data_IF_543317705365
#
_entry.id   IF_543317705365
#
_cell.length_a   1.000
_cell.length_b   1.000
_cell.length_c   1.000
_cell.angle_alpha   90.00
_cell.angle_beta   90.00
_cell.angle_gamma   90.00
#
_symmetry.space_group_name_H-M   'P 1'
#
loop_
_entity.id
_entity.type
_entity.pdbx_description
1 polymer ?
#
# COMPACT_ATOMS: atom_id res chain seq x y z
N UNK A 1 -2.04 -2.56 -11.71
CA UNK A 1 -0.94 -2.10 -10.80
C UNK A 1 0.37 -1.87 -11.72
N UNK A 2 0.63 -2.68 -12.96
CA UNK A 2 1.82 -2.36 -13.59
C UNK A 2 1.71 -0.87 -14.32
N UNK A 3 0.42 -0.79 -14.88
CA UNK A 3 0.10 0.44 -15.76
C UNK A 3 0.47 1.65 -14.52
N UNK A 4 0.13 1.52 -13.45
CA UNK A 4 0.11 2.34 -12.40
C UNK A 4 1.47 2.64 -11.91
N UNK A 5 2.39 1.86 -12.10
CA UNK A 5 3.60 1.83 -11.40
C UNK A 5 4.70 3.08 -13.06
N UNK A 6 4.31 2.21 -14.34
CA UNK A 6 4.62 2.49 -15.25
C UNK A 6 4.28 4.35 -15.82
N UNK A 7 2.87 5.03 -15.03
CA UNK A 7 3.04 5.99 -15.25
C UNK A 7 3.46 6.77 -14.56
N UNK A 8 3.61 6.06 -13.39
CA UNK A 8 4.36 6.97 -11.81
C UNK A 8 5.37 7.32 -12.49
N UNK A 9 6.51 6.05 -12.69
CA UNK A 9 7.84 6.25 -13.00
C UNK A 9 8.01 7.52 -14.02
N UNK A 10 6.98 7.01 -15.69
CA UNK A 10 7.06 8.43 -16.46
C UNK A 10 7.16 9.59 -15.52
N UNK A 11 6.06 9.80 -14.79
CA UNK A 11 5.65 11.50 -14.04
C UNK A 11 7.03 12.00 -13.64
N UNK A 12 6.91 11.11 -12.71
CA UNK A 12 9.18 10.88 -11.75
C UNK A 12 10.35 11.79 -12.82
N UNK A 13 10.29 11.04 -14.30
CA UNK A 13 11.46 10.98 -14.94
C UNK A 13 11.08 12.36 -15.68
N UNK A 14 9.86 12.75 -16.08
CA UNK A 14 9.66 13.66 -16.36
C UNK A 14 9.91 15.15 -15.30
N UNK A 15 9.90 15.11 -14.24
CA UNK A 15 9.73 16.06 -13.02
C UNK A 15 11.34 16.11 -13.00
N UNK A 16 12.28 14.89 -13.21
CA UNK A 16 13.62 15.27 -12.97
C UNK A 16 14.49 15.94 -14.39
N UNK A 17 13.68 15.60 -15.14
CA UNK A 17 14.38 15.69 -16.75
C UNK A 17 13.72 17.96 -16.72
N UNK A 18 12.85 18.24 -16.30
CA UNK A 18 12.44 19.23 -15.73
C UNK A 18 13.23 19.78 -14.82
N UNK A 19 13.69 19.59 -13.85
CA UNK A 19 14.57 20.05 -12.68
C UNK A 19 13.29 20.69 -11.69
N UNK A 20 12.29 19.51 -11.48
CA UNK A 20 10.91 20.17 -10.34
C UNK A 20 11.38 19.86 -9.16
N UNK A 21 12.33 18.81 -8.72
CA UNK A 21 12.66 18.70 -7.38
C UNK A 21 14.59 20.01 -7.25
N UNK A 22 14.61 20.85 -7.59
CA UNK A 22 15.43 21.89 -7.52
C UNK A 22 14.86 23.03 -7.21
N UNK A 23 14.98 23.75 -5.71
CA UNK A 23 14.64 25.21 -5.59
C UNK A 23 14.81 26.26 -6.43
N UNK A 24 15.91 26.22 -6.95
CA UNK A 24 16.28 26.85 -8.27
C UNK A 24 16.19 26.53 -9.24
N UNK A 25 15.05 27.23 -9.96
CA UNK A 25 14.57 26.46 -11.79
C UNK A 25 15.75 27.31 -12.77
N UNK A 26 15.87 26.35 -13.50
CA UNK A 26 16.71 26.94 -15.11
C UNK A 26 16.12 28.28 -15.16
N UNK A 27 15.02 28.62 -15.10
CA UNK A 27 14.35 29.83 -15.84
C UNK A 27 13.69 30.58 -14.94
N UNK A 28 13.77 31.74 -14.73
CA UNK A 28 13.16 32.73 -14.01
C UNK A 28 11.43 32.30 -14.28
N UNK A 29 11.01 32.01 -12.94
CA UNK A 29 9.24 32.01 -13.02
C UNK A 29 9.10 32.47 -12.03
N UNK A 30 7.67 33.11 -12.80
CA UNK A 30 6.72 33.46 -11.73
C UNK A 30 5.79 32.59 -10.40
N UNK A 31 5.08 33.17 -9.52
CA UNK A 31 4.98 33.01 -7.96
C UNK A 31 4.09 31.65 -8.91
N UNK A 32 2.93 31.76 -9.35
CA UNK A 32 1.87 30.86 -9.48
C UNK A 32 2.87 29.58 -10.55
N UNK A 33 4.11 29.55 -11.50
CA UNK A 33 4.24 28.51 -12.07
C UNK A 33 5.07 28.06 -10.72
N UNK A 34 5.65 28.93 -9.82
CA UNK A 34 6.59 28.16 -8.88
C UNK A 34 5.75 27.34 -8.05
N UNK A 35 4.35 27.66 -8.00
CA UNK A 35 3.65 27.06 -6.97
C UNK A 35 2.77 25.59 -7.79
N UNK A 36 2.54 25.55 -9.18
CA UNK A 36 1.79 24.63 -9.66
C UNK A 36 3.19 23.80 -10.08
N UNK A 37 4.87 24.14 -10.09
CA UNK A 37 5.83 22.84 -9.94
C UNK A 37 5.78 22.03 -9.18
N UNK A 38 6.26 22.84 -7.93
CA UNK A 38 6.54 22.47 -6.16
C UNK A 38 5.09 21.46 -6.02
N UNK A 39 3.97 22.00 -6.39
CA UNK A 39 2.53 21.48 -5.94
C UNK A 39 2.84 19.40 -7.20
N UNK A 40 3.15 19.44 -7.90
CA UNK A 40 3.68 18.68 -9.25
C UNK A 40 4.46 17.42 -8.36
N UNK A 41 5.59 18.44 -7.94
CA UNK A 41 6.46 17.31 -7.68
C UNK A 41 6.70 17.05 -6.31
N UNK A 42 5.84 17.70 -5.63
CA UNK A 42 5.34 16.99 -4.03
C UNK A 42 4.07 15.32 -4.12
N UNK A 43 3.43 16.18 -4.95
CA UNK A 43 2.33 14.77 -5.20
C UNK A 43 2.65 13.55 -6.19
N UNK A 44 4.23 13.68 -6.57
CA UNK A 44 4.36 13.10 -7.77
C UNK A 44 5.96 12.07 -6.27
N UNK A 45 6.49 12.45 -5.96
CA UNK A 45 6.93 12.11 -5.18
C UNK A 45 6.06 11.01 -3.68
N UNK A 46 4.93 11.75 -2.93
CA UNK A 46 4.71 11.13 -2.31
C UNK A 46 3.79 9.83 -3.01
N UNK A 47 2.89 9.66 -4.35
CA UNK A 47 3.04 8.37 -4.54
C UNK A 47 3.97 7.94 -4.93
N UNK A 48 5.18 8.27 -5.19
CA UNK A 48 6.13 7.35 -5.53
C UNK A 48 6.53 6.73 -4.16
N UNK A 49 6.69 7.21 -3.12
CA UNK A 49 6.76 6.62 -1.75
C UNK A 49 5.85 5.50 -1.20
N UNK A 50 4.60 5.95 -1.31
CA UNK A 50 3.70 5.13 -1.24
C UNK A 50 3.75 3.66 -1.82
N UNK A 51 3.61 4.23 -3.36
CA UNK A 51 4.03 2.95 -4.09
C UNK A 51 4.63 1.78 -4.34
N UNK A 52 6.17 2.66 -4.12
CA UNK A 52 7.71 1.96 -3.70
C UNK A 52 7.03 1.06 -2.58
N UNK A 53 6.45 1.31 -1.64
CA UNK A 53 6.83 0.44 -0.25
C UNK A 53 5.52 -0.60 -0.23
N UNK A 54 4.29 -0.10 -0.81
CA UNK A 54 3.48 -0.85 -1.02
C UNK A 54 3.46 -2.10 -2.34
N UNK A 55 4.02 -1.89 -3.05
CA UNK A 55 4.52 -2.79 -4.39
C UNK A 55 6.31 -3.37 -4.00
N UNK A 56 6.79 -2.91 -2.78
CA UNK A 56 8.16 -3.49 -2.70
C UNK A 56 9.21 -3.59 -3.18
N UNK A 57 8.99 -2.03 -3.51
CA UNK A 57 10.01 -1.57 -5.02
C UNK A 57 10.64 -0.36 -4.43
N UNK A 58 11.86 -0.04 -5.01
CA UNK A 58 12.91 1.11 -4.32
C UNK A 58 12.10 2.25 -5.01
N UNK A 59 12.15 3.22 -4.14
CA UNK A 59 11.72 4.67 -4.33
C UNK A 59 12.37 5.41 -5.65
N UNK A 60 11.56 5.50 -6.74
CA UNK A 60 12.49 6.59 -7.84
C UNK A 60 12.93 7.78 -7.70
N UNK A 61 12.29 8.30 -6.64
CA UNK A 61 13.03 9.59 -6.20
C UNK A 61 14.02 9.38 -4.84
N UNK A 62 14.51 10.04 -5.06
CA UNK A 62 15.86 9.38 -3.78
C UNK A 62 15.94 10.65 -2.93
N UNK A 63 15.27 10.92 -1.78
CA UNK A 63 15.63 12.23 -0.81
C UNK A 63 16.81 13.08 -0.95
N UNK A 64 17.93 12.45 -1.31
CA UNK A 64 19.38 13.05 -1.09
C UNK A 64 19.15 14.02 -2.36
N UNK A 65 18.94 13.60 -3.46
CA UNK A 65 18.68 14.59 -4.80
C UNK A 65 17.66 15.95 -4.68
N UNK A 66 16.85 15.66 -3.44
CA UNK A 66 15.78 17.34 -3.15
C UNK A 66 16.26 18.35 -3.16
N UNK A 67 16.16 19.34 -3.45
CA UNK A 67 16.46 20.62 -2.62
C UNK A 67 15.19 21.62 -2.68
N UNK A 68 14.17 21.35 -3.27
CA UNK A 68 12.85 22.09 -2.89
C UNK A 68 12.46 21.46 -1.51
N UNK A 69 11.85 22.98 -1.51
CA UNK A 69 11.51 22.74 0.09
C UNK A 69 9.84 22.68 -0.06
N UNK A 70 9.70 21.69 0.95
CA UNK A 70 7.76 21.65 0.65
C UNK A 70 7.49 22.97 1.78
N UNK A 71 8.37 23.29 3.03
CA UNK A 71 7.95 24.68 3.88
C UNK A 71 7.24 25.76 2.80
N UNK A 72 7.67 26.37 1.65
CA UNK A 72 7.05 27.30 1.01
C UNK A 72 6.12 26.94 0.45
N UNK A 73 5.52 25.93 0.53
CA UNK A 73 4.20 25.46 0.16
C UNK A 73 3.01 26.15 0.47
N UNK A 74 3.16 26.58 2.13
CA UNK A 74 2.10 26.91 2.75
C UNK A 74 1.41 28.21 2.31
N UNK A 75 1.24 28.49 1.29
CA UNK A 75 0.60 29.70 0.60
C UNK A 75 -0.25 29.54 -0.41
N UNK A 76 -1.42 28.91 0.07
CA UNK A 76 -2.97 28.54 -0.42
C UNK A 76 -2.73 28.03 -1.81
N UNK A 77 -3.99 27.15 -1.95
CA UNK A 77 -4.08 26.77 -3.10
C UNK A 77 -4.32 27.17 -4.29
N UNK A 78 -3.64 26.92 -5.73
CA UNK A 78 -3.72 27.84 -7.02
C UNK A 78 -4.97 27.06 -7.54
N UNK A 79 -5.86 28.00 -8.25
CA UNK A 79 -6.82 27.46 -9.21
C UNK A 79 -7.70 26.05 -8.53
N UNK A 80 -8.48 26.36 -7.26
CA UNK A 80 -9.28 25.47 -6.90
C UNK A 80 -8.78 23.84 -6.70
N UNK A 81 -7.55 24.02 -6.38
CA UNK A 81 -6.94 22.55 -6.92
C UNK A 81 -6.85 22.06 -5.31
N UNK A 82 -6.62 20.87 -4.52
CA UNK A 82 -6.03 20.55 -3.38
C UNK A 82 -4.57 20.66 -2.88
N UNK A 83 -4.95 20.76 -1.61
CA UNK A 83 -3.18 21.75 -1.28
C UNK A 83 -2.88 19.84 -1.04
N UNK A 84 -1.19 20.52 -0.66
CA UNK A 84 -0.64 19.11 -0.29
C UNK A 84 -0.28 19.89 1.07
N UNK A 85 -0.69 19.14 2.48
CA UNK A 85 -0.13 19.16 3.36
C UNK A 85 1.44 19.43 3.87
N UNK A 86 2.27 20.03 4.46
CA UNK A 86 3.47 19.23 4.27
C UNK A 86 3.83 17.89 5.39
N UNK A 87 2.55 17.39 6.19
CA UNK A 87 2.88 16.36 6.85
C UNK A 87 2.77 15.14 5.88
N UNK A 88 1.36 15.55 4.97
CA UNK A 88 1.62 14.37 3.94
C UNK A 88 2.97 14.03 3.29
N UNK A 89 3.89 15.17 3.02
CA UNK A 89 5.31 14.75 2.19
C UNK A 89 5.93 14.06 3.69
N UNK A 90 6.08 14.53 4.55
CA UNK A 90 6.87 14.13 5.56
C UNK A 90 6.23 12.43 5.96
N UNK A 91 5.15 12.30 6.09
CA UNK A 91 4.40 11.22 5.64
C UNK A 91 5.36 9.81 4.56
N UNK A 92 5.37 10.73 3.09
CA UNK A 92 6.12 10.03 2.38
C UNK A 92 7.43 9.67 2.32
N UNK A 93 8.03 10.63 2.75
CA UNK A 93 9.75 10.23 3.53
C UNK A 93 9.66 9.41 4.62
N UNK A 94 8.71 9.08 5.49
CA UNK A 94 8.82 7.62 6.74
C UNK A 94 8.41 6.59 5.41
N UNK A 95 7.74 6.88 4.86
CA UNK A 95 7.37 5.31 4.11
C UNK A 95 8.53 5.31 2.72
N UNK A 96 9.48 5.83 2.86
CA UNK A 96 10.74 6.00 2.21
C UNK A 96 11.85 5.00 2.89
N UNK A 97 11.76 5.65 4.18
CA UNK A 97 12.57 5.20 5.74
C UNK A 97 11.95 3.21 5.84
N UNK A 98 10.71 3.51 5.83
CA UNK A 98 10.29 2.04 5.81
C UNK A 98 10.34 1.61 5.05
N UNK A 99 10.76 1.31 3.63
CA UNK A 99 11.10 0.37 3.13
C UNK A 99 12.37 0.47 3.05
N UNK A 100 13.30 0.86 3.13
CA UNK A 100 15.08 1.01 2.94
C UNK A 100 15.45 0.47 4.81
N UNK A 101 14.63 0.96 5.26
CA UNK A 101 15.22 0.63 6.82
C UNK A 101 14.60 -1.15 7.18
N UNK A 102 13.42 -1.57 6.45
CA UNK A 102 12.72 -2.60 6.95
C UNK A 102 12.57 -3.60 5.78
N UNK A 103 12.48 -3.45 4.50
CA UNK A 103 12.06 -4.10 3.72
C UNK A 103 13.00 -4.08 2.16
N UNK A 104 13.74 -3.22 2.12
CA UNK A 104 14.96 -3.67 0.98
C UNK A 104 15.81 -4.55 1.23
N UNK A 105 16.36 -4.88 0.01
CA UNK A 105 17.50 -6.22 -0.13
C UNK A 105 18.36 -6.17 1.26
N UNK A 106 18.66 -4.90 1.39
CA UNK A 106 19.77 -4.36 1.96
C UNK A 106 19.86 -4.34 4.07
N UNK A 107 18.24 -4.54 3.75
CA UNK A 107 17.82 -4.36 5.42
C UNK A 107 17.40 -5.74 5.67
N UNK A 108 17.11 -6.54 4.82
CA UNK A 108 16.88 -7.61 4.95
C UNK A 108 18.26 -8.85 5.27
N UNK A 109 19.31 -8.29 4.78
CA UNK A 109 20.33 -9.18 4.82
C UNK A 109 20.83 -8.39 6.57
N UNK A 110 20.78 -7.53 6.96
CA UNK A 110 21.27 -7.20 8.43
C UNK A 110 20.33 -8.34 9.82
N UNK A 111 21.28 -8.33 10.70
CA UNK A 111 20.55 -9.41 11.88
C UNK A 111 18.92 -8.65 12.18
N UNK A 112 18.31 -9.67 12.66
CA UNK A 112 16.86 -9.58 13.11
C UNK A 112 16.63 -8.60 13.79
N UNK A 113 17.53 -8.35 15.25
CA UNK A 113 17.04 -7.58 16.39
C UNK A 113 17.54 -6.32 16.26
N UNK A 114 18.35 -5.19 15.36
CA UNK A 114 18.36 -3.54 15.10
C UNK A 114 17.27 -3.46 14.18
N UNK A 115 16.92 -4.46 13.10
CA UNK A 115 15.71 -3.84 12.22
C UNK A 115 14.38 -3.71 13.27
N UNK A 116 14.47 -4.73 13.88
CA UNK A 116 13.18 -4.73 15.01
C UNK A 116 12.89 -3.46 15.72
N UNK A 117 14.14 -3.20 16.42
CA UNK A 117 14.09 -2.03 16.98
C UNK A 117 14.25 -0.75 16.61
N UNK A 118 14.29 -0.74 15.04
CA UNK A 118 14.25 0.30 14.11
C UNK A 118 13.10 0.09 13.49
N UNK A 119 12.07 -0.92 13.27
CA UNK A 119 10.88 -1.13 13.15
C UNK A 119 9.90 -0.23 14.26
N UNK A 120 10.03 -0.54 15.33
CA UNK A 120 9.34 -0.05 16.09
C UNK A 120 9.77 1.78 16.50
N UNK A 121 10.82 2.10 16.25
CA UNK A 121 11.10 3.34 16.09
C UNK A 121 10.26 4.11 15.00
N UNK A 122 10.24 3.47 14.03
CA UNK A 122 9.47 4.30 12.81
C UNK A 122 7.86 4.24 13.37
N UNK A 123 7.49 3.06 13.83
CA UNK A 123 6.08 3.00 14.27
C UNK A 123 5.84 4.27 14.63
N UNK A 124 6.24 4.59 16.09
CA UNK A 124 6.66 5.19 17.16
C UNK A 124 6.23 6.63 16.12
N UNK A 125 7.50 6.79 15.20
CA UNK A 125 7.57 8.15 14.39
C UNK A 125 6.38 8.71 13.50
N UNK A 126 5.92 7.40 12.90
CA UNK A 126 4.58 7.26 12.27
C UNK A 126 3.55 7.77 12.79
N UNK A 127 3.10 7.26 14.00
CA UNK A 127 2.42 7.46 14.92
C UNK A 127 2.04 8.75 15.62
N UNK A 128 3.30 9.33 15.75
CA UNK A 128 3.38 10.53 16.72
C UNK A 128 3.22 11.67 15.11
N UNK A 129 3.57 11.67 13.74
CA UNK A 129 3.37 12.16 12.92
C UNK A 129 1.93 12.55 12.76
N UNK A 130 1.08 10.89 12.80
CA UNK A 130 -0.19 11.31 12.10
C UNK A 130 -1.19 12.20 13.32
N UNK A 131 -0.61 11.62 14.38
CA UNK A 131 -1.32 12.54 15.56
C UNK A 131 -0.85 14.08 15.65
N UNK A 132 0.01 14.27 14.97
CA UNK A 132 0.92 16.04 14.77
C UNK A 132 -0.30 16.60 14.03
N UNK A 133 -0.45 17.85 14.72
CA UNK A 133 -1.16 18.83 13.80
C UNK A 133 -0.61 19.39 13.13
N UNK A 134 -1.47 19.68 11.84
CA UNK A 134 -0.68 20.45 10.22
C UNK A 134 -2.27 21.64 10.15
N UNK A 135 -1.24 23.01 10.19
CA UNK A 135 -2.19 23.71 9.90
C UNK A 135 -3.14 23.88 8.06
N UNK A 136 -2.39 23.41 7.01
CA UNK A 136 -3.27 22.91 5.92
C UNK A 136 -3.74 21.92 6.07
N UNK A 137 -3.51 21.21 6.29
CA UNK A 137 -4.36 19.75 6.65
C UNK A 137 -5.68 20.12 6.94
N UNK A 138 -6.01 20.95 8.48
CA UNK A 138 -6.46 21.14 9.16
C UNK A 138 -7.89 22.54 8.68
N UNK A 139 -7.00 23.14 7.94
CA UNK A 139 -7.91 23.97 7.09
C UNK A 139 -8.03 22.96 5.92
N UNK A 140 -8.24 22.55 5.23
CA UNK A 140 -8.82 21.08 4.33
C UNK A 140 -9.85 20.82 4.52
N UNK A 141 -9.40 20.16 6.13
CA UNK A 141 -10.86 19.41 6.64
C UNK A 141 -11.56 19.94 7.26
N UNK A 142 -11.89 21.51 7.15
CA UNK A 142 -12.95 22.95 7.62
C UNK A 142 -13.35 23.57 6.49
N UNK A 143 -12.70 23.02 5.16
CA UNK A 143 -13.26 23.51 4.00
C UNK A 143 -14.10 22.48 3.37
N UNK A 144 -14.33 21.25 4.28
CA UNK A 144 -15.32 19.94 3.71
C UNK A 144 -16.42 20.26 4.19
N UNK A 145 -18.04 20.16 3.77
CA UNK A 145 -18.98 21.11 4.32
C UNK A 145 -19.34 20.31 5.71
N UNK A 146 -19.47 20.80 6.87
CA UNK A 146 -20.20 20.28 7.58
C UNK A 146 -21.62 20.52 7.74
N UNK A 147 -22.23 19.85 7.18
CA UNK A 147 -23.35 19.03 7.47
C UNK A 147 -23.63 18.02 8.07
N UNK A 148 -24.15 17.71 9.15
CA UNK A 148 -24.97 16.80 9.68
C UNK A 148 -25.48 15.20 9.32
N UNK A 149 -25.42 15.79 7.64
CA UNK A 149 -25.59 14.36 7.02
C UNK A 149 -24.42 14.16 6.00
N UNK A 150 -23.34 15.12 5.64
CA UNK A 150 -22.46 15.06 5.07
C UNK A 150 -20.97 13.68 5.00
N UNK A 151 -21.81 12.84 4.50
CA UNK A 151 -20.58 11.63 4.66
C UNK A 151 -19.03 11.83 4.26
N UNK A 152 -18.37 12.88 3.55
CA UNK A 152 -17.64 13.05 2.77
C UNK A 152 -16.36 12.90 3.97
N UNK A 153 -16.63 14.17 5.00
CA UNK A 153 -15.46 14.51 5.96
C UNK A 153 -15.48 13.31 6.80
N UNK A 154 -16.08 12.35 7.34
CA UNK A 154 -16.26 11.11 7.75
C UNK A 154 -15.09 10.37 7.29
N UNK A 155 -15.45 10.06 5.80
CA UNK A 155 -14.72 8.72 5.16
C UNK A 155 -13.50 9.11 5.03
N UNK A 156 -13.30 10.45 4.49
CA UNK A 156 -12.09 10.85 4.65
C UNK A 156 -11.17 10.56 5.46
N UNK A 157 -11.37 10.86 7.00
CA UNK A 157 -11.23 10.94 8.00
C UNK A 157 -10.39 9.15 8.40
N UNK A 158 -11.87 8.63 7.96
CA UNK A 158 -11.76 7.14 8.11
C UNK A 158 -10.55 6.34 7.06
N UNK A 159 -10.42 7.02 5.56
CA UNK A 159 -9.70 6.30 4.97
C UNK A 159 -8.44 7.00 5.44
N UNK A 160 -8.24 8.08 6.06
CA UNK A 160 -7.08 8.39 6.09
C UNK A 160 -5.97 7.43 7.39
N UNK A 161 -6.76 7.14 8.56
CA UNK A 161 -6.81 6.32 9.71
C UNK A 161 -6.74 4.84 9.54
N UNK A 162 -7.65 4.58 8.33
CA UNK A 162 -7.11 3.30 7.68
C UNK A 162 -6.13 2.59 6.87
N UNK A 163 -5.31 3.83 6.57
CA UNK A 163 -4.24 3.89 5.52
C UNK A 163 -2.87 4.20 6.18
N UNK A 164 -3.40 4.52 7.22
CA UNK A 164 -2.36 4.80 8.23
C UNK A 164 -2.79 3.74 9.52
N UNK A 165 -3.09 2.94 9.71
CA UNK A 165 -2.93 1.12 10.69
C UNK A 165 -2.29 0.53 9.60
N UNK A 166 -2.93 0.69 8.43
CA UNK A 166 -2.14 -0.78 7.17
C UNK A 166 -0.91 -0.67 7.38
N UNK A 167 -0.34 0.60 6.97
CA UNK A 167 1.28 0.83 7.16
C UNK A 167 1.98 0.39 8.54
N UNK A 168 1.16 0.41 9.63
CA UNK A 168 1.49 0.67 10.91
C UNK A 168 1.73 -1.35 11.20
N UNK A 169 0.51 -1.72 10.69
CA UNK A 169 0.47 -3.40 10.58
C UNK A 169 1.73 -3.81 9.39
N UNK A 170 2.06 -3.28 8.55
CA UNK A 170 3.11 -4.02 7.70
C UNK A 170 4.11 -3.42 8.53
N UNK A 171 4.60 -2.72 8.85
CA UNK A 171 6.02 -2.18 10.31
C UNK A 171 6.09 -3.61 11.03
N UNK A 172 4.73 -3.37 12.08
CA UNK A 172 5.03 -4.81 13.27
C UNK A 172 4.71 -6.15 12.57
N UNK A 173 4.96 -6.61 11.41
CA UNK A 173 4.45 -7.68 10.46
C UNK A 173 6.23 -8.09 10.56
N UNK A 174 7.12 -7.13 10.28
CA UNK A 174 8.24 -7.70 10.03
C UNK A 174 9.07 -7.91 11.25
N UNK A 175 8.41 -7.76 12.29
CA UNK A 175 8.86 -7.96 14.20
C UNK A 175 8.42 -9.76 14.20
N UNK A 176 9.49 -9.94 14.91
CA UNK A 176 9.28 -11.86 15.01
C UNK A 176 8.57 -11.66 16.45
N UNK A 177 7.52 -12.66 17.06
CA UNK A 177 6.77 -12.47 17.67
C UNK A 177 7.70 -13.23 19.26
N UNK A 178 7.67 -13.06 20.00
CA UNK A 178 8.13 -13.47 21.37
C UNK A 178 7.94 -14.70 21.27
N UNK A 179 8.86 -15.57 22.04
CA UNK A 179 8.77 -16.92 22.07
C UNK A 179 7.40 -17.46 22.64
N UNK A 180 7.01 -16.47 23.84
CA UNK A 180 5.95 -17.45 24.77
C UNK A 180 3.81 -17.10 23.57
N UNK A 181 4.58 -16.35 23.66
CA UNK A 181 2.60 -16.08 22.17
C UNK A 181 2.18 -17.25 21.87
N UNK A 182 2.76 -18.12 21.18
CA UNK A 182 2.28 -19.16 20.68
C UNK A 182 1.74 -18.73 19.30
N UNK A 183 1.75 -17.54 19.01
CA UNK A 183 1.37 -16.71 17.86
C UNK A 183 2.67 -16.22 16.61
N UNK A 184 2.15 -16.53 15.24
CA UNK A 184 3.23 -16.34 13.90
C UNK A 184 3.90 -14.19 14.09
N UNK A 185 2.55 -13.61 14.79
CA UNK A 185 2.66 -12.23 14.78
C UNK A 185 2.73 -11.71 16.47
N UNK A 186 3.73 -10.66 16.47
CA UNK A 186 3.94 -9.53 17.77
C UNK A 186 2.34 -9.28 17.91
N UNK A 187 1.89 -8.90 19.53
CA UNK A 187 0.56 -8.08 19.64
C UNK A 187 0.33 -7.02 19.04
N UNK A 188 1.45 -5.92 18.87
CA UNK A 188 1.07 -5.00 17.97
C UNK A 188 0.82 -4.93 16.29
N UNK A 189 1.15 -6.09 15.94
CA UNK A 189 0.29 -6.84 14.22
C UNK A 189 -0.32 -6.78 14.34
N UNK A 190 -1.11 -7.55 15.56
CA UNK A 190 -2.47 -8.25 15.52
C UNK A 190 -2.94 -6.95 16.15
N UNK A 191 -2.90 -6.21 17.13
CA UNK A 191 -3.65 -5.14 17.44
C UNK A 191 -3.81 -4.25 16.30
N UNK A 192 -3.08 -3.72 15.19
CA UNK A 192 -3.00 -2.75 14.44
C UNK A 192 -4.03 -3.31 13.24
N UNK A 193 -3.75 -4.53 12.77
CA UNK A 193 -4.64 -5.49 11.79
C UNK A 193 -6.33 -5.46 11.90
N UNK A 194 -6.06 -5.37 13.53
CA UNK A 194 -7.42 -5.97 14.02
C UNK A 194 -8.25 -4.59 13.95
N UNK A 195 -7.85 -3.18 14.55
CA UNK A 195 -8.29 -2.10 14.56
C UNK A 195 -8.54 -1.55 13.12
N UNK A 196 -7.00 -1.74 11.98
CA UNK A 196 -8.01 -1.22 10.66
C UNK A 196 -9.08 -2.12 10.23
N UNK A 197 -9.13 -3.21 10.38
CA UNK A 197 -10.17 -4.02 9.85
C UNK A 197 -11.78 -3.58 10.41
N UNK A 198 -11.57 -2.91 11.50
CA UNK A 198 -12.96 -2.34 12.32
C UNK A 198 -13.21 -1.33 11.92
N UNK A 199 -12.11 -0.25 11.48
CA UNK A 199 -12.45 1.39 10.95
C UNK A 199 -12.86 1.12 9.63
N UNK A 200 -12.20 -0.53 8.88
CA UNK A 200 -13.49 -0.60 7.77
C UNK A 200 -14.49 -0.89 7.55
N UNK A 201 -14.68 -1.83 8.50
CA UNK A 201 -16.37 -2.23 8.93
C UNK A 201 -17.20 -0.39 9.23
N UNK A 202 -16.83 -0.02 9.99
CA UNK A 202 -17.28 1.65 10.50
C UNK A 202 -17.36 2.11 8.88
N UNK A 203 -16.28 1.85 8.53
CA UNK A 203 -16.28 3.03 6.79
C UNK A 203 -17.22 2.72 5.72
N UNK A 204 -18.12 0.92 5.64
CA UNK A 204 -18.34 0.55 5.17
C UNK A 204 -20.11 0.67 5.45
N UNK A 205 -20.13 1.07 6.84
CA UNK A 205 -21.64 1.57 7.36
C UNK A 205 -22.29 2.69 6.71
N UNK A 206 -20.93 3.77 6.49
CA UNK A 206 -21.17 4.97 6.30
C UNK A 206 -21.49 4.63 4.55
N UNK A 207 -21.09 3.92 3.64
CA UNK A 207 -21.08 4.03 2.33
C UNK A 207 -22.16 3.59 1.85
N UNK A 208 -23.22 2.76 2.49
CA UNK A 208 -24.31 2.34 2.06
C UNK A 208 -25.51 3.47 1.39
N UNK A 209 -24.88 4.53 2.18
CA UNK A 209 -26.09 6.00 1.96
C UNK A 209 -25.46 6.98 1.64
N UNK A 210 -24.09 6.52 1.07
CA UNK A 210 -23.20 7.64 0.23
C UNK A 210 -23.06 7.97 -1.46
N UNK A 211 -23.15 8.75 -1.67
CA UNK A 211 -23.15 9.18 -3.37
C UNK A 211 -21.97 8.40 -3.86
N UNK A 212 -22.39 8.19 -5.40
CA UNK A 212 -21.40 7.40 -6.09
C UNK A 212 -19.77 7.42 -6.06
N UNK A 213 -19.81 8.72 -6.38
CA UNK A 213 -18.21 9.65 -5.90
C UNK A 213 -17.64 9.51 -4.96
N UNK A 214 -18.52 9.42 -3.79
CA UNK A 214 -17.88 9.43 -2.18
C UNK A 214 -17.28 7.69 -2.11
N UNK A 215 -18.25 7.04 -2.82
CA UNK A 215 -17.78 5.41 -2.73
C UNK A 215 -16.31 5.21 -3.42
N UNK A 216 -16.42 6.06 -4.72
CA UNK A 216 -14.90 5.80 -5.55
C UNK A 216 -14.19 6.55 -4.66
N UNK A 217 -13.91 7.58 -3.93
CA UNK A 217 -13.05 8.18 -3.27
C UNK A 217 -12.20 7.36 -2.46
N UNK A 218 -13.13 6.76 -1.64
CA UNK A 218 -13.27 5.90 -0.36
C UNK A 218 -12.55 4.40 -0.98
N UNK A 219 -13.01 3.93 -2.00
CA UNK A 219 -12.30 2.78 -3.09
C UNK A 219 -11.07 3.19 -3.40
N UNK A 220 -10.94 4.44 -3.63
CA UNK A 220 -9.32 4.64 -4.34
C UNK A 220 -8.32 4.27 -3.20
N UNK A 221 -8.87 5.59 -2.05
CA UNK A 221 -7.36 5.23 -1.33
C UNK A 221 -7.69 4.75 -0.03
N UNK A 222 -8.55 4.05 0.56
CA UNK A 222 -8.52 2.80 1.70
C UNK A 222 -8.64 1.35 0.98
N UNK A 223 -9.47 1.43 0.05
CA UNK A 223 -9.56 -0.10 0.09
C UNK A 223 -8.98 -1.07 -0.99
N UNK A 224 -8.13 -0.58 -1.83
CA UNK A 224 -7.58 -0.85 -2.71
C UNK A 224 -6.03 -1.18 -2.40
N UNK A 225 -6.04 -1.18 -1.31
CA UNK A 225 -4.25 -1.17 -0.90
C UNK A 225 -4.18 -1.04 1.05
N UNK A 226 -5.26 -0.44 1.77
CA UNK A 226 -5.28 -0.45 2.84
C UNK A 226 -5.27 -2.11 3.88
N UNK A 227 -6.53 -2.90 3.21
CA UNK A 227 -6.93 -4.22 3.71
C UNK A 227 -6.07 -5.37 3.55
N UNK A 228 -4.90 -5.71 2.28
CA UNK A 228 -4.32 -6.80 2.09
C UNK A 228 -3.62 -7.67 3.70
N UNK A 229 -2.52 -6.32 3.82
CA UNK A 229 -1.47 -6.79 4.81
C UNK A 229 -2.14 -7.13 6.22
N UNK A 230 -3.41 -6.31 6.89
CA UNK A 230 -4.38 -6.71 8.04
C UNK A 230 -5.16 -7.78 7.75
N UNK A 231 -5.78 -8.20 6.53
CA UNK A 231 -6.46 -9.13 6.42
C UNK A 231 -5.63 -10.64 6.61
N UNK A 232 -4.34 -10.55 5.83
CA UNK A 232 -3.62 -11.68 5.91
C UNK A 232 -2.84 -12.17 7.49
N UNK A 233 -2.98 -10.98 8.16
CA UNK A 233 -2.19 -11.31 9.47
C UNK A 233 -3.26 -12.23 10.58
N UNK A 234 -4.66 -11.47 10.48
CA UNK A 234 -5.86 -11.79 11.28
C UNK A 234 -6.51 -13.12 10.55
N UNK A 235 -6.24 -13.15 9.30
CA UNK A 235 -6.67 -14.41 8.37
C UNK A 235 -5.52 -15.53 8.70
N UNK A 236 -4.39 -15.29 8.94
CA UNK A 236 -3.24 -16.56 9.55
C UNK A 236 -3.46 -16.52 11.15
N UNK A 237 -3.69 -15.77 11.70
CA UNK A 237 -4.24 -15.73 13.35
C UNK A 237 -5.19 -16.55 13.56
N UNK A 238 -6.25 -16.23 12.68
CA UNK A 238 -7.89 -17.47 13.20
C UNK A 238 -7.54 -18.61 12.39
N UNK A 239 -6.61 -19.18 11.42
CA UNK A 239 -6.58 -20.81 11.02
C UNK A 239 -5.34 -21.18 11.94
N UNK A 240 -4.58 -19.99 12.65
CA UNK A 240 -3.31 -20.42 13.86
C UNK A 240 -3.99 -20.87 15.37
N UNK A 241 -4.81 -19.65 15.60
CA UNK A 241 -5.96 -20.14 16.92
C UNK A 241 -6.79 -20.90 16.91
N UNK A 242 -7.82 -21.30 15.61
CA UNK A 242 -8.66 -21.78 15.37
C UNK A 242 -10.12 -21.07 16.19
N UNK A 243 -9.60 -19.86 16.31
CA UNK A 243 -10.86 -19.08 17.64
C UNK A 243 -11.58 -18.42 16.74
N UNK A 244 -13.15 -18.54 16.73
CA UNK A 244 -14.46 -17.90 15.87
C UNK A 244 -14.34 -16.81 16.35
N UNK A 245 -13.61 -15.94 17.19
CA UNK A 245 -13.87 -14.50 17.56
C UNK A 245 -12.84 -13.76 16.55
N UNK A 246 -11.84 -14.40 15.77
CA UNK A 246 -11.04 -13.88 14.63
C UNK A 246 -11.94 -13.89 13.53
N UNK A 247 -12.98 -14.40 13.23
CA UNK A 247 -13.42 -15.04 12.15
C UNK A 247 -14.43 -13.00 11.78
N UNK A 248 -14.86 -12.74 12.84
CA UNK A 248 -15.61 -11.37 12.70
C UNK A 248 -15.31 -10.06 11.88
N UNK A 249 -14.00 -9.83 12.14
CA UNK A 249 -13.49 -8.81 11.12
C UNK A 249 -13.26 -9.07 9.78
N UNK A 250 -12.87 -10.42 9.64
CA UNK A 250 -12.90 -10.84 8.00
C UNK A 250 -14.24 -10.74 7.74
N UNK A 251 -14.93 -11.33 8.42
CA UNK A 251 -16.72 -11.35 7.71
C UNK A 251 -16.78 -10.03 7.49
N UNK A 252 -16.85 -9.30 8.38
CA UNK A 252 -17.17 -7.83 7.97
C UNK A 252 -16.76 -7.26 6.78
N UNK A 253 -15.50 -7.00 6.36
CA UNK A 253 -14.89 -6.84 5.08
C UNK A 253 -15.30 -6.93 3.91
N UNK A 254 -15.53 -8.71 4.16
CA UNK A 254 -16.41 -9.69 3.05
C UNK A 254 -17.65 -9.04 2.63
N UNK A 255 -18.50 -8.74 3.36
CA UNK A 255 -19.64 -8.34 3.43
C UNK A 255 -19.87 -7.03 2.85
N UNK A 256 -18.88 -6.56 3.40
CA UNK A 256 -19.12 -4.81 2.74
C UNK A 256 -18.74 -4.48 1.36
N UNK A 257 -17.66 -5.17 1.32
CA UNK A 257 -17.00 -5.50 -0.48
C UNK A 257 -18.70 -6.23 -1.26
N UNK A 258 -19.26 -6.93 -0.60
CA UNK A 258 -20.71 -6.94 -1.39
C UNK A 258 -21.47 -5.76 -1.78
N UNK A 259 -21.14 -4.40 -1.13
CA UNK A 259 -22.28 -3.58 -1.15
C UNK A 259 -22.05 -2.88 -2.21
N UNK A 260 -20.83 -2.88 -2.11
CA UNK A 260 -20.05 -2.02 -3.59
C UNK A 260 -20.42 -2.44 -4.89
N UNK A 261 -21.13 -0.65 -5.30
CA UNK A 261 -20.99 -1.14 -6.95
C UNK A 261 -20.69 -2.12 -7.83
N UNK A 262 -21.86 -3.06 -8.46
CA UNK A 262 -20.97 -4.02 -9.41
C UNK A 262 -20.46 -3.51 -10.41
N UNK A 263 -20.53 -1.85 -10.93
CA UNK A 263 -20.03 -1.25 -12.01
C UNK A 263 -18.62 -0.76 -11.84
N UNK A 264 -18.31 -0.81 -10.05
CA UNK A 264 -16.96 -0.94 -9.83
C UNK A 264 -15.70 -1.53 -10.89
N UNK A 265 -14.67 -0.74 -11.26
CA UNK A 265 -13.38 -1.76 -12.25
C UNK A 265 -13.47 -3.14 -11.54
N UNK A 266 -13.17 -4.11 -12.93
CA UNK A 266 -12.78 -5.56 -12.63
C UNK A 266 -11.41 -5.56 -11.29
N UNK A 267 -11.06 -4.52 -11.47
CA UNK A 267 -9.65 -4.75 -10.37
C UNK A 267 -10.18 -5.20 -8.56
N UNK A 268 -11.60 -4.52 -8.50
CA UNK A 268 -12.59 -4.78 -7.15
C UNK A 268 -13.27 -6.20 -7.43
N UNK A 269 -13.08 -6.74 -8.06
CA UNK A 269 -13.48 -7.96 -8.45
C UNK A 269 -12.54 -9.07 -8.10
N UNK A 270 -12.09 -8.86 -8.49
CA UNK A 270 -10.30 -9.79 -8.42
C UNK A 270 -10.17 -9.82 -6.71
N UNK A 271 -9.90 -8.29 -5.65
CA UNK A 271 -9.60 -8.77 -4.37
C UNK A 271 -11.08 -9.28 -3.71
N UNK A 272 -12.08 -8.68 -4.29
CA UNK A 272 -13.42 -8.99 -3.49
C UNK A 272 -12.97 -10.81 -3.26
N UNK A 273 -13.08 -11.45 -4.47
CA UNK A 273 -12.52 -12.91 -4.50
C UNK A 273 -11.85 -13.56 -3.98
N UNK A 274 -10.58 -12.92 -3.84
CA UNK A 274 -9.65 -13.11 -3.12
C UNK A 274 -9.78 -13.21 -1.36
N UNK A 275 -10.46 -11.93 -0.81
CA UNK A 275 -11.25 -11.71 0.55
C UNK A 275 -12.17 -13.14 0.87
N UNK A 276 -13.36 -13.60 -0.05
CA UNK A 276 -13.83 -14.19 -0.18
C UNK A 276 -13.67 -15.60 0.11
N UNK A 277 -12.37 -15.66 -0.74
CA UNK A 277 -11.87 -17.21 -0.50
C UNK A 277 -11.47 -17.59 0.48
N UNK A 278 -10.15 -16.49 0.55
CA UNK A 278 -9.22 -16.87 2.54
C UNK A 278 -10.55 -16.72 3.59
N UNK A 279 -11.58 -16.01 3.50
CA UNK A 279 -12.67 -16.19 4.21
C UNK A 279 -13.38 -17.40 4.90
N UNK A 280 -13.56 -17.92 3.54
CA UNK A 280 -14.48 -19.39 3.38
C UNK A 280 -13.00 -20.49 3.55
N UNK A 281 -11.88 -20.21 3.30
CA UNK A 281 -11.13 -21.41 3.99
C UNK A 281 -10.53 -20.79 5.78
N UNK A 282 -11.15 -20.07 6.00
CA UNK A 282 -10.61 -19.56 7.67
C UNK A 282 -11.94 -20.32 8.01
N UNK A 283 -13.60 -19.74 7.25
CA UNK A 283 -14.18 -20.57 8.44
C UNK A 283 -13.62 -22.22 8.17
N UNK A 284 -13.58 -23.30 7.09
CA UNK A 284 -13.41 -24.46 7.50
C UNK A 284 -12.40 -24.78 8.29
N UNK A 285 -11.20 -24.37 8.54
CA UNK A 285 -10.09 -24.46 9.65
C UNK A 285 -11.39 -24.48 10.88
N UNK A 286 -11.90 -23.54 11.41
CA UNK A 286 -12.21 -23.25 12.13
C UNK A 286 -13.38 -24.07 12.97
N UNK A 287 -14.06 -24.59 12.09
CA UNK A 287 -15.07 -25.54 12.30
C UNK A 287 -14.86 -27.12 12.25
N UNK A 288 -13.63 -27.13 11.46
CA UNK A 288 -12.86 -28.60 11.58
C UNK A 288 -13.13 -28.88 13.12
N UNK A 289 -12.42 -28.24 14.07
CA UNK A 289 -12.25 -28.08 15.58
C UNK A 289 -13.22 -28.61 16.37
N UNK A 290 -14.71 -28.39 15.88
CA UNK A 290 -16.09 -29.08 16.42
C UNK A 290 -15.76 -30.81 16.12
N UNK A 291 -15.47 -31.14 15.51
CA UNK A 291 -15.66 -32.32 14.67
C UNK A 291 -14.73 -33.51 14.67
N UNK A 292 -13.24 -33.09 15.55
CA UNK A 292 -12.30 -34.36 14.70
C UNK A 292 -11.11 -33.89 16.55
N UNK A 293 -11.55 -34.42 17.69
CA UNK A 293 -10.20 -34.69 18.83
C UNK A 293 -9.40 -35.34 18.06
N UNK A 294 -8.54 -35.30 17.15
CA UNK A 294 -7.43 -35.77 16.55
C UNK A 294 -5.73 -34.76 16.54
N UNK A 295 -4.77 -35.38 17.70
CA UNK A 295 -3.77 -34.85 18.12
C UNK A 295 -2.67 -35.06 16.99
N UNK A 296 -3.52 -33.83 16.07
CA UNK A 296 -1.54 -33.76 15.06
C UNK A 296 -0.94 -33.17 15.65
N UNK A 297 0.12 -33.36 16.80
CA UNK A 297 1.13 -33.37 16.87
C UNK A 297 2.15 -33.22 15.86
N UNK A 298 2.59 -31.72 14.97
CA UNK A 298 3.38 -31.38 14.49
C UNK A 298 2.91 -30.10 13.82
N UNK A 299 3.06 -29.33 14.85
CA UNK A 299 3.30 -27.62 14.43
C UNK A 299 4.47 -27.28 14.09
N UNK A 300 4.31 -26.41 12.86
CA UNK A 300 5.80 -25.67 12.32
C UNK A 300 6.73 -26.66 11.33
N UNK A 301 5.78 -27.35 10.05
CA UNK A 301 6.54 -26.31 8.70
C UNK A 301 5.52 -26.15 7.59
N UNK A 302 3.61 -26.32 8.07
CA UNK A 302 3.22 -25.84 6.76
C UNK A 302 2.67 -24.86 6.36
N UNK A 303 2.74 -24.02 7.64
CA UNK A 303 2.28 -22.24 7.03
C UNK A 303 3.78 -21.48 6.58
N UNK A 304 4.72 -22.02 6.96
CA UNK A 304 6.40 -22.00 5.94
C UNK A 304 6.12 -21.73 4.88
N UNK A 305 5.08 -23.14 4.10
CA UNK A 305 5.14 -23.59 2.97
C UNK A 305 3.89 -22.81 1.70
N UNK A 306 2.73 -22.60 2.47
CA UNK A 306 1.38 -21.81 2.24
C UNK A 306 1.60 -20.49 2.02
N UNK A 307 2.60 -19.52 2.85
CA UNK A 307 2.72 -18.15 2.81
C UNK A 307 3.99 -17.60 1.61
N UNK A 308 4.68 -19.26 1.01
CA UNK A 308 5.75 -19.19 0.79
C UNK A 308 4.96 -19.70 -1.23
N UNK A 309 4.07 -20.12 -1.03
CA UNK A 309 2.96 -20.69 -2.12
C UNK A 309 2.08 -19.34 -2.80
N UNK A 310 2.10 -18.93 -1.71
CA UNK A 310 1.26 -17.26 -1.70
C UNK A 310 2.46 -16.09 -1.81
N UNK A 311 3.63 -16.47 -2.15
CA UNK A 311 5.17 -16.06 -2.00
C UNK A 311 4.89 -14.03 -1.24
N UNK A 312 4.27 -14.39 -0.42
CA UNK A 312 4.28 -13.76 1.30
C UNK A 312 5.80 -13.85 1.81
N UNK A 313 6.60 -13.60 1.76
CA UNK A 313 8.27 -13.76 2.28
C UNK A 313 7.82 -14.16 3.89
N UNK A 314 8.23 -15.41 4.09
CA UNK A 314 8.82 -15.33 5.59
C UNK A 314 10.03 -15.26 5.87
N UNK A 315 10.04 -14.64 6.51
CA UNK A 315 12.04 -14.16 7.25
C UNK A 315 12.01 -14.97 8.23
N UNK A 316 12.89 -15.98 8.17
CA UNK A 316 13.00 -17.26 9.22
C UNK A 316 13.91 -18.24 9.01
N UNK A 317 13.68 -19.25 7.68
CA UNK A 317 14.16 -20.35 8.00
C UNK A 317 15.14 -20.22 6.11
N UNK A 318 16.00 -20.24 5.66
CA UNK A 318 16.71 -21.07 4.79
C UNK A 318 17.69 -21.67 5.34
N UNK A 319 17.43 -23.35 5.63
CA UNK A 319 18.80 -23.78 5.52
C UNK A 319 18.58 -24.91 3.89
N UNK A 320 19.91 -24.56 3.20
CA UNK A 320 20.40 -25.16 2.22
C UNK A 320 20.12 -26.72 1.85
N UNK A 321 19.87 -27.35 0.84
CA UNK A 321 19.86 -28.07 0.82
C UNK A 321 20.16 -28.23 -1.20
N UNK A 322 21.40 -28.65 -1.95
CA UNK A 322 21.22 -28.36 -3.18
C UNK A 322 21.53 -30.12 -3.77
N UNK A 323 20.47 -30.21 -4.60
CA UNK A 323 20.62 -31.03 -5.80
C UNK A 323 20.39 -30.49 -6.96
N UNK A 324 21.04 -30.31 -8.19
CA UNK A 324 21.12 -29.58 -9.58
C UNK A 324 21.16 -30.82 -10.53
N UNK A 325 20.07 -29.94 -11.30
CA UNK A 325 19.84 -30.60 -12.61
C UNK A 325 19.65 -29.40 -13.99
N UNK A 326 20.57 -29.58 -14.75
CA UNK A 326 20.78 -28.57 -15.92
C UNK A 326 19.26 -28.65 -16.80
N UNK A 327 19.22 -27.29 -17.64
CA UNK A 327 18.53 -27.24 -18.94
C UNK A 327 18.93 -25.79 -19.74
N UNK A 328 18.84 -25.83 -20.78
CA UNK A 328 19.47 -24.74 -21.81
C UNK A 328 17.96 -25.02 -22.45
N UNK A 329 18.18 -23.61 -22.91
CA UNK A 329 17.73 -22.73 -24.24
C UNK A 329 17.29 -21.32 -24.94
N UNK A 330 18.32 -20.82 -25.63
CA UNK A 330 18.48 -19.64 -26.06
C UNK A 330 17.26 -18.52 -27.14
N UNK A 331 16.52 -17.90 -27.44
CA UNK A 331 16.64 -16.94 -28.49
C UNK A 331 15.94 -15.51 -27.38
N UNK A 332 16.95 -14.29 -28.05
CA UNK A 332 16.96 -13.34 -29.51
C UNK A 332 15.94 -12.39 -29.68
N UNK A 333 16.35 -11.52 -29.27
CA UNK A 333 15.75 -10.28 -29.57
C UNK A 333 15.25 -9.06 -31.08
N UNK A 334 14.54 -8.86 -31.14
CA UNK A 334 14.24 -7.60 -32.03
C UNK A 334 13.05 -6.80 -31.81
N UNK A 335 13.55 -5.18 -31.95
CA UNK A 335 12.57 -4.25 -31.51
C UNK A 335 13.20 -3.40 -32.56
N UNK A 336 11.71 -2.80 -33.31
CA UNK A 336 12.19 -1.32 -34.17
C UNK A 336 10.63 -0.79 -34.07
N UNK A 337 10.40 0.24 -33.58
CA UNK A 337 10.20 1.23 -33.98
C UNK A 337 10.26 2.85 -33.87
N UNK A 338 9.68 3.55 -34.96
CA UNK A 338 10.13 4.98 -34.90
C UNK A 338 8.94 5.92 -34.19
N UNK A 339 9.78 6.91 -33.49
CA UNK A 339 9.15 8.34 -33.02
C UNK A 339 8.66 9.37 -33.87
N UNK A 340 7.54 9.86 -33.62
CA UNK A 340 6.27 10.84 -34.48
C UNK A 340 5.25 10.93 -33.37
N UNK A 341 4.71 12.01 -33.40
CA UNK A 341 4.91 13.49 -33.22
C UNK A 341 3.53 13.97 -32.83
N UNK A 342 3.70 14.91 -31.72
CA UNK A 342 2.70 15.58 -31.28
C UNK A 342 2.04 16.52 -32.01
N UNK A 343 0.78 16.94 -31.90
CA UNK A 343 0.20 18.14 -31.86
C UNK A 343 -1.10 18.50 -30.64
N UNK A 344 -1.15 19.29 -30.34
CA UNK A 344 -1.33 19.64 -28.93
C UNK A 344 -2.57 20.76 -29.16
N UNK A 345 -3.87 21.07 -29.44
CA UNK A 345 -4.92 22.19 -29.35
C UNK A 345 -6.44 21.36 -29.10
N UNK A 346 -6.55 20.89 -27.79
CA UNK A 346 -8.13 21.70 -27.59
C UNK A 346 -8.84 21.04 -26.01
N UNK A 347 -9.74 22.30 -25.56
CA UNK A 347 -10.26 22.25 -24.61
C UNK A 347 -10.92 20.87 -24.37
N UNK A 348 -11.04 20.46 -22.48
CA UNK A 348 -11.97 19.65 -22.02
C UNK A 348 -11.57 18.18 -21.25
N UNK A 349 -11.27 18.09 -20.33
CA UNK A 349 -11.06 16.41 -19.59
C UNK A 349 -11.89 16.08 -19.78
N UNK A 350 -12.35 15.04 -20.68
CA UNK A 350 -13.58 14.32 -20.48
C UNK A 350 -12.67 13.15 -20.44
N UNK A 351 -12.90 12.27 -19.19
CA UNK A 351 -12.13 10.89 -19.25
C UNK A 351 -13.36 9.71 -19.07
N UNK A 352 -13.55 9.89 -20.53
CA UNK A 352 -14.14 9.25 -21.48
C UNK A 352 -13.45 8.16 -22.56
N UNK A 353 -12.66 7.06 -22.78
CA UNK A 353 -12.59 6.44 -24.39
C UNK A 353 -10.72 6.40 -23.92
N UNK A 354 -10.64 5.33 -23.03
CA UNK A 354 -9.69 4.31 -23.59
C UNK A 354 -10.15 2.72 -23.16
N UNK A 355 -10.30 2.49 -24.05
CA UNK A 355 -11.35 1.15 -23.99
C UNK A 355 -10.46 0.29 -24.99
N UNK A 356 -9.78 -0.99 -25.06
CA UNK A 356 -9.34 -1.63 -25.57
C UNK A 356 -7.88 -1.87 -25.71
N UNK A 357 -7.23 -2.64 -24.69
CA UNK A 357 -5.71 -3.44 -24.43
C UNK A 357 -6.17 -4.14 -23.38
N UNK A 358 -6.49 -5.64 -23.49
CA UNK A 358 -6.51 -6.51 -23.03
C UNK A 358 -5.12 -7.58 -22.62
N UNK A 359 -4.74 -6.92 -21.34
CA UNK A 359 -3.57 -7.90 -21.23
C UNK A 359 -3.64 -8.66 -19.93
N UNK A 360 -3.92 -9.86 -19.62
CA UNK A 360 -3.33 -10.78 -18.50
C UNK A 360 -1.91 -10.73 -18.18
N UNK A 361 -1.58 -10.02 -16.75
CA UNK A 361 -0.57 -10.45 -16.19
C UNK A 361 -0.19 -9.45 -14.88
N UNK A 362 -0.20 -10.49 -14.00
CA UNK A 362 0.80 -9.85 -12.33
C UNK A 362 0.51 -8.86 -11.46
N UNK A 363 -0.27 -9.26 -10.79
CA UNK A 363 0.02 -8.46 -9.00
C UNK A 363 1.51 -8.74 -8.96
N UNK A 364 2.15 -7.63 -9.26
CA UNK A 364 3.43 -7.35 -9.52
C UNK A 364 3.96 -7.87 -8.10
N UNK A 365 4.83 -9.04 -8.44
CA UNK A 365 6.21 -9.26 -6.99
C UNK A 365 5.90 -9.47 -5.62
N UNK A 366 4.19 -9.51 -5.63
CA UNK A 366 4.39 -9.88 -4.26
C UNK A 366 4.29 -11.86 -3.71
N UNK A 367 4.66 -12.13 -5.17
CA UNK A 367 4.39 -13.90 -5.37
C UNK A 367 5.80 -14.17 -6.10
N UNK A 368 6.82 -13.52 -6.34
CA UNK A 368 7.69 -14.49 -6.81
C UNK A 368 9.08 -14.42 -5.96
N UNK A 369 9.34 -15.55 -6.05
CA UNK A 369 10.80 -15.62 -5.51
C UNK A 369 11.74 -14.57 -6.18
N UNK A 370 12.29 -13.85 -5.72
CA UNK A 370 13.93 -13.78 -5.71
C UNK A 370 14.83 -14.72 -6.75
N UNK A 371 15.22 -14.50 -7.36
CA UNK A 371 16.03 -15.50 -8.29
C UNK A 371 17.34 -14.63 -8.09
N UNK A 372 18.15 -14.42 -6.69
CA UNK A 372 19.24 -13.98 -7.24
C UNK A 372 20.54 -14.74 -7.23
N UNK A 373 20.46 -15.21 -8.79
CA UNK A 373 21.76 -16.45 -9.25
C UNK A 373 22.75 -15.73 -8.82
N UNK A 374 24.11 -16.12 -8.45
CA UNK A 374 25.27 -15.83 -8.45
C UNK A 374 26.27 -14.88 -9.48
N UNK A 375 26.66 -13.94 -9.56
CA UNK A 375 27.38 -13.43 -10.46
C UNK A 375 28.70 -13.95 -10.04
N UNK A 376 29.38 -14.86 -10.13
CA UNK A 376 31.06 -14.87 -10.96
C UNK A 376 31.18 -14.01 -11.74
#
# INVERSE_FOLDING_TARGET
MPQAWSYLAAAAQICLTLGYHREVPSKPEKKQERQRRVRLFWLVYIMDKLLALRLNRPSLLRDRDITVSYESYGETAVDSSLPIAPKWIKMGMLYGRIYDEIFSPGALLQPSTPRETRARELAVELDCLFDSKDPVEESFMEELPEHPDDLLPRLVKRADRISHLAIITLIYRSIQPSSNTGSAFCNECLSSAKQCLEEHKEAFSLLQDAEPSTVELYVQWALLAAPFVPFIVLFCHAIETRDPSHLENLSAVVRALQILPRETPDIYGKQRRVFELMYSVACKYVDESGSSQHQHQHGRPFFGVLLAEAGVPILGETQMNTEMQSFDTQMEYGLDVQIGGMDLRQEGIFWGDLEGLNSSEEFGSWFQPSNFGDRQ
#
